data_IF_221614872516
#
_entry.id   IF_221614872516
#
_cell.length_a   1.000
_cell.length_b   1.000
_cell.length_c   1.000
_cell.angle_alpha   90.00
_cell.angle_beta   90.00
_cell.angle_gamma   90.00
#
_symmetry.space_group_name_H-M   'P 1'
#
loop_
_entity.id
_entity.type
_entity.pdbx_description
1 polymer ?
#
# COMPACT_ATOMS: atom_id res chain seq x y z
N UNK A 1 46.89 -57.21 -27.38
CA UNK A 1 47.29 -56.12 -26.05
C UNK A 1 46.18 -54.97 -26.23
N UNK A 2 45.53 -55.37 -25.22
CA UNK A 2 44.43 -54.45 -25.36
C UNK A 2 44.48 -53.32 -24.25
N UNK A 3 43.90 -52.05 -24.81
CA UNK A 3 44.22 -51.11 -23.21
C UNK A 3 42.87 -50.75 -22.80
N UNK A 4 42.57 -50.94 -21.82
CA UNK A 4 41.63 -50.47 -20.80
C UNK A 4 41.20 -48.88 -20.55
N UNK A 5 40.88 -48.04 -21.64
CA UNK A 5 40.80 -46.20 -20.96
C UNK A 5 39.33 -46.48 -19.68
N UNK A 6 40.11 -46.31 -18.38
CA UNK A 6 39.29 -45.95 -17.19
C UNK A 6 38.98 -44.75 -17.68
N UNK A 7 37.19 -44.28 -17.93
CA UNK A 7 36.36 -43.23 -17.96
C UNK A 7 36.37 -42.48 -16.46
N UNK A 8 36.50 -41.90 -16.14
CA UNK A 8 36.37 -41.30 -14.68
C UNK A 8 34.91 -39.90 -14.85
N UNK A 9 33.79 -40.61 -14.35
CA UNK A 9 32.87 -39.89 -14.06
C UNK A 9 32.54 -39.38 -13.36
N UNK A 10 33.24 -37.50 -13.48
CA UNK A 10 33.24 -36.85 -12.09
C UNK A 10 31.91 -35.95 -12.28
N UNK A 11 30.98 -36.87 -11.06
CA UNK A 11 29.99 -36.36 -10.38
C UNK A 11 29.61 -34.76 -9.98
N UNK A 12 29.39 -33.37 -10.80
CA UNK A 12 28.79 -32.43 -10.19
C UNK A 12 27.88 -32.49 -9.80
N UNK A 13 27.81 -32.48 -8.54
CA UNK A 13 26.37 -32.00 -7.35
C UNK A 13 26.22 -30.68 -7.57
N UNK A 14 25.55 -29.84 -8.21
CA UNK A 14 25.00 -28.68 -8.25
C UNK A 14 23.96 -28.65 -6.90
N UNK A 15 24.72 -27.16 -5.74
CA UNK A 15 23.89 -27.32 -4.59
C UNK A 15 23.00 -26.11 -5.31
N UNK A 16 21.81 -26.71 -5.11
CA UNK A 16 20.60 -25.14 -5.71
C UNK A 16 20.10 -24.89 -3.74
N UNK A 17 21.00 -23.60 -3.56
CA UNK A 17 20.71 -23.17 -1.90
C UNK A 17 20.58 -21.42 -2.92
N UNK A 18 19.78 -21.29 -3.13
CA UNK A 18 19.59 -19.82 -3.50
C UNK A 18 17.82 -18.83 -3.23
N UNK A 19 17.05 -20.22 -3.66
CA UNK A 19 16.26 -19.52 -3.45
C UNK A 19 15.09 -19.21 -2.31
N UNK A 20 15.08 -19.87 -1.53
CA UNK A 20 14.97 -19.38 0.26
C UNK A 20 15.16 -18.31 0.75
N UNK A 21 16.73 -17.99 0.59
CA UNK A 21 17.36 -17.24 1.26
C UNK A 21 16.84 -15.85 0.97
N UNK A 22 16.42 -15.19 -0.75
CA UNK A 22 16.15 -14.39 -1.22
C UNK A 22 14.26 -13.85 -1.19
N UNK A 23 13.50 -14.81 -1.27
CA UNK A 23 11.88 -14.78 -0.62
C UNK A 23 12.18 -14.16 0.70
N UNK A 24 12.69 -15.13 1.48
CA UNK A 24 13.15 -14.17 2.98
C UNK A 24 13.64 -12.89 3.42
N UNK A 25 14.63 -12.29 2.09
CA UNK A 25 14.70 -10.98 2.65
C UNK A 25 13.97 -10.29 1.78
N UNK A 26 13.13 -10.53 0.64
CA UNK A 26 12.37 -9.38 0.12
C UNK A 26 11.10 -9.75 1.00
N UNK A 27 10.68 -10.69 1.57
CA UNK A 27 9.37 -10.49 2.69
C UNK A 27 10.14 -9.61 4.26
N UNK A 28 10.64 -9.80 4.42
CA UNK A 28 11.78 -8.50 5.72
C UNK A 28 11.31 -7.36 5.18
N UNK A 29 11.78 -7.10 4.41
CA UNK A 29 12.31 -5.62 3.13
C UNK A 29 10.76 -5.05 3.53
N UNK A 30 9.60 -5.65 2.76
CA UNK A 30 8.18 -5.69 2.31
C UNK A 30 7.41 -5.28 4.07
N UNK A 31 7.92 -6.43 5.06
CA UNK A 31 7.26 -6.06 6.26
C UNK A 31 8.00 -4.61 7.02
N UNK A 32 8.66 -4.36 6.65
CA UNK A 32 9.76 -3.12 6.96
C UNK A 32 9.38 -1.68 6.19
N UNK A 33 8.98 -2.02 4.68
CA UNK A 33 8.31 -0.95 3.92
C UNK A 33 7.08 -0.35 4.62
N UNK A 34 6.10 -1.62 5.35
CA UNK A 34 4.44 -1.78 5.00
C UNK A 34 4.86 -0.99 6.70
N UNK A 35 5.09 -0.65 7.72
CA UNK A 35 5.44 -0.77 8.89
C UNK A 35 6.02 1.21 8.90
N UNK A 36 6.57 1.33 7.77
CA UNK A 36 6.82 2.78 7.91
C UNK A 36 6.18 4.23 7.24
N UNK A 37 4.69 3.27 6.89
CA UNK A 37 3.36 3.96 6.46
C UNK A 37 2.91 4.53 7.92
N UNK A 38 2.95 4.30 9.23
CA UNK A 38 2.76 4.89 10.61
C UNK A 38 3.63 5.19 11.40
N UNK A 39 3.88 6.24 12.80
CA UNK A 39 4.28 6.16 13.67
C UNK A 39 4.47 4.72 14.14
N UNK A 40 5.57 4.39 14.50
CA UNK A 40 6.82 3.46 15.17
C UNK A 40 5.75 2.74 16.05
N UNK A 41 5.15 3.61 17.32
CA UNK A 41 4.16 2.81 18.04
C UNK A 41 2.97 2.14 17.30
N UNK A 42 2.30 2.33 16.40
CA UNK A 42 1.68 1.64 15.34
C UNK A 42 1.99 0.88 14.50
N UNK A 43 3.20 1.06 13.53
CA UNK A 43 3.51 0.21 12.78
C UNK A 43 4.03 -0.90 13.21
N UNK A 44 4.92 -0.87 14.55
CA UNK A 44 5.85 -2.28 14.91
C UNK A 44 4.67 -3.08 15.49
N UNK A 45 3.50 -2.60 16.26
CA UNK A 45 2.54 -3.41 16.27
C UNK A 45 1.49 -3.70 15.54
N UNK A 46 1.29 -3.57 14.15
CA UNK A 46 0.55 -3.84 13.26
C UNK A 46 0.27 -5.33 12.51
N UNK A 47 -0.37 -5.69 12.03
CA UNK A 47 -0.67 -6.57 11.03
C UNK A 47 0.13 -6.02 9.57
N UNK A 48 1.00 -6.75 8.97
CA UNK A 48 1.47 -6.76 7.44
C UNK A 48 1.12 -7.86 6.42
N UNK A 49 0.26 -7.05 5.83
CA UNK A 49 -0.46 -7.86 4.60
C UNK A 49 -0.19 -7.44 3.15
N UNK A 50 0.05 -8.30 2.30
CA UNK A 50 -0.18 -8.11 1.04
C UNK A 50 -1.10 -8.69 0.23
N UNK A 51 -1.46 -8.71 -1.09
CA UNK A 51 -1.98 -9.39 -2.18
C UNK A 51 -1.41 -10.39 -3.23
N UNK A 52 -2.06 -11.83 -3.21
CA UNK A 52 -1.26 -12.79 -4.01
C UNK A 52 -2.19 -12.47 -5.73
N UNK A 53 -1.62 -12.72 -6.53
CA UNK A 53 -1.88 -12.79 -8.28
C UNK A 53 -3.49 -12.75 -8.15
N UNK A 54 -4.64 -13.32 -7.66
CA UNK A 54 -5.53 -13.70 -7.40
C UNK A 54 -6.51 -12.69 -6.70
N UNK A 55 -5.84 -11.49 -5.89
CA UNK A 55 -6.37 -10.60 -5.36
C UNK A 55 -6.53 -11.27 -3.55
N UNK A 56 -5.79 -12.09 -3.48
CA UNK A 56 -6.31 -13.28 -1.74
C UNK A 56 -5.32 -12.44 -0.93
N UNK A 57 -5.62 -11.86 0.15
CA UNK A 57 -5.13 -11.36 1.23
C UNK A 57 -3.96 -12.13 1.74
N UNK A 58 -2.84 -11.92 1.74
CA UNK A 58 -1.64 -12.78 2.54
C UNK A 58 -0.87 -11.89 3.99
N UNK A 59 -1.03 -12.97 4.88
CA UNK A 59 -0.52 -12.01 5.81
C UNK A 59 0.71 -12.34 5.86
N UNK A 60 1.63 -11.35 6.12
CA UNK A 60 3.32 -11.40 5.74
C UNK A 60 3.74 -11.32 7.66
N UNK A 61 2.83 -10.92 8.50
CA UNK A 61 3.07 -9.91 9.85
C UNK A 61 1.79 -10.36 10.58
N UNK A 62 1.76 -11.23 12.12
CA UNK A 62 0.39 -10.92 12.35
C UNK A 62 1.12 -9.85 13.60
N UNK A 63 -0.35 -9.10 14.09
CA UNK A 63 -0.18 -7.92 14.49
C UNK A 63 -1.33 -7.40 16.09
N UNK A 64 -0.92 -7.29 16.69
CA UNK A 64 -1.66 -6.71 18.07
C UNK A 64 -2.86 -5.44 18.36
N UNK A 65 -2.55 -4.69 17.26
CA UNK A 65 -3.10 -3.15 17.97
C UNK A 65 -4.54 -3.10 16.60
N UNK A 66 -5.22 -3.93 16.02
CA UNK A 66 -5.84 -3.74 15.14
C UNK A 66 -5.75 -2.53 14.07
N UNK A 67 -4.68 -2.14 13.67
CA UNK A 67 -4.21 -1.74 12.62
C UNK A 67 -3.72 -3.21 11.25
N UNK A 68 -3.56 -3.04 10.09
CA UNK A 68 -3.21 -3.21 9.33
C UNK A 68 -2.33 -2.34 8.02
N UNK A 69 -1.20 -3.12 8.20
CA UNK A 69 -0.19 -2.10 7.09
C UNK A 69 -0.03 -2.86 5.85
N UNK A 70 0.09 -2.11 4.47
CA UNK A 70 0.59 -2.47 3.38
C UNK A 70 1.85 -2.08 2.83
N UNK A 71 2.28 -2.63 1.95
CA UNK A 71 3.67 -2.36 1.57
C UNK A 71 3.24 -1.81 0.64
N UNK A 72 4.50 -0.83 0.12
CA UNK A 72 4.56 -0.11 -1.23
C UNK A 72 3.74 -0.63 -2.74
N UNK A 73 2.81 -0.10 -3.18
CA UNK A 73 2.28 -0.55 -4.18
C UNK A 73 3.64 -0.20 -5.56
N UNK A 74 4.14 -1.46 -6.02
CA UNK A 74 5.36 -1.62 -7.34
C UNK A 74 4.88 -0.93 -8.61
N UNK A 75 3.57 -0.66 -8.53
CA UNK A 75 3.01 -0.16 -9.93
C UNK A 75 2.89 1.40 -9.93
N UNK A 76 3.05 2.37 -8.26
CA UNK A 76 3.11 3.50 -8.38
C UNK A 76 4.81 4.04 -8.74
N UNK A 77 4.89 5.51 -9.21
CA UNK A 77 6.28 5.76 -8.94
C UNK A 77 7.05 6.13 -7.63
N UNK A 78 6.26 6.55 -6.59
CA UNK A 78 6.56 6.52 -5.70
C UNK A 78 6.80 5.60 -4.37
N UNK A 79 7.39 5.47 -3.06
CA UNK A 79 6.95 4.66 -2.11
C UNK A 79 5.94 5.21 -1.20
N UNK A 80 5.28 4.37 -0.96
CA UNK A 80 3.51 4.86 -0.69
C UNK A 80 2.73 3.75 -0.01
N UNK A 81 3.55 3.11 1.12
CA UNK A 81 3.34 2.23 2.11
C UNK A 81 1.88 2.96 2.66
N UNK A 82 0.85 2.02 3.03
CA UNK A 82 -0.10 2.43 4.22
C UNK A 82 -0.53 2.03 5.25
N UNK A 83 -1.20 2.10 6.31
CA UNK A 83 -1.59 1.83 7.91
C UNK A 83 -3.00 2.06 7.84
N UNK A 84 -3.81 1.23 8.15
CA UNK A 84 -5.78 1.41 8.39
C UNK A 84 -5.47 0.55 9.83
N UNK A 85 -6.85 0.95 10.14
CA UNK A 85 -7.60 0.37 11.14
C UNK A 85 -8.56 -0.56 9.97
N UNK A 86 -9.74 -1.12 10.92
CA UNK A 86 -10.14 -2.07 10.59
C UNK A 86 -10.87 -1.99 9.76
N UNK A 87 -11.53 -0.64 9.92
CA UNK A 87 -12.98 0.15 8.74
C UNK A 87 -12.19 0.42 7.64
N UNK A 88 -10.69 1.55 7.89
CA UNK A 88 -9.84 1.73 6.89
C UNK A 88 -9.44 0.77 5.67
N UNK A 89 -9.06 -0.59 6.25
CA UNK A 89 -8.95 -1.84 5.83
C UNK A 89 -9.84 -2.66 5.03
N UNK A 90 -11.34 -2.35 5.47
CA UNK A 90 -12.37 -2.81 4.37
C UNK A 90 -12.55 -1.86 3.01
N UNK A 91 -12.30 -0.72 3.62
CA UNK A 91 -12.73 0.56 2.82
C UNK A 91 -11.72 0.42 1.44
N UNK A 92 -9.87 -0.19 1.69
CA UNK A 92 -8.79 -0.11 0.62
C UNK A 92 -9.33 -1.22 0.20
N UNK A 93 -9.76 -2.45 0.74
CA UNK A 93 -9.86 -3.97 -0.10
C UNK A 93 -11.02 -3.52 -0.99
N UNK A 94 -11.91 -2.63 -1.12
CA UNK A 94 -13.00 -2.08 -1.45
C UNK A 94 -12.29 -1.48 -2.84
N UNK A 95 -11.38 -0.29 -2.69
CA UNK A 95 -11.24 0.29 -3.43
C UNK A 95 -10.49 -0.73 -4.67
N UNK A 96 -9.11 -1.71 -4.23
CA UNK A 96 -7.95 -2.23 -4.81
C UNK A 96 -8.64 -3.08 -5.84
N UNK A 97 -10.13 -4.05 -5.06
CA UNK A 97 -11.03 -4.49 -6.14
C UNK A 97 -11.61 -3.81 -7.22
N UNK A 98 -11.59 -2.59 -7.14
CA UNK A 98 -12.22 -1.85 -8.24
C UNK A 98 -14.65 -2.06 -7.59
N UNK A 99 -14.59 -2.53 -6.13
CA UNK A 99 -15.81 -1.97 -5.64
C UNK A 99 -16.95 -0.58 -6.04
N UNK A 100 -18.06 -1.11 -6.43
CA UNK A 100 -18.72 0.26 -6.99
C UNK A 100 -18.83 1.08 -5.65
N UNK A 101 -18.81 0.67 -4.43
CA UNK A 101 -18.89 1.63 -3.09
C UNK A 101 -17.64 0.85 -2.25
N UNK A 102 -17.16 1.57 -1.09
CA UNK A 102 -16.96 0.89 0.08
C UNK A 102 -18.13 0.18 0.69
N UNK A 103 -18.09 -0.59 2.23
CA UNK A 103 -19.06 -0.91 2.97
C UNK A 103 -19.47 0.50 3.79
N UNK A 104 -20.43 0.94 3.49
CA UNK A 104 -21.17 1.78 4.39
C UNK A 104 -21.18 1.82 5.78
N UNK A 105 -21.19 2.82 6.31
CA UNK A 105 -21.67 3.28 7.97
C UNK A 105 -20.68 3.27 8.66
N UNK A 106 -19.39 2.99 8.56
CA UNK A 106 -18.12 2.89 9.49
C UNK A 106 -17.17 4.13 8.74
N UNK A 107 -16.95 5.05 9.93
CA UNK A 107 -15.50 5.73 9.41
C UNK A 107 -13.93 4.63 9.78
N UNK A 108 -12.94 5.30 8.83
CA UNK A 108 -12.04 4.10 8.68
C UNK A 108 -10.53 5.65 9.29
N UNK A 109 -9.66 5.25 9.44
CA UNK A 109 -8.77 5.96 9.71
C UNK A 109 -7.29 5.15 9.03
N UNK A 110 -6.62 6.16 8.38
CA UNK A 110 -5.26 5.90 7.85
C UNK A 110 -4.00 6.85 7.84
N UNK A 111 -2.39 6.10 7.85
CA UNK A 111 -1.72 6.63 8.21
C UNK A 111 -0.75 6.44 6.11
N UNK A 112 -0.23 7.31 5.54
CA UNK A 112 1.03 7.37 4.96
C UNK A 112 1.57 8.24 5.16
N UNK A 113 2.52 7.68 5.93
CA UNK A 113 3.54 9.09 6.60
C UNK A 113 5.17 9.03 5.93
N UNK A 114 4.53 7.89 4.33
CA UNK A 114 5.90 7.72 3.00
C UNK A 114 5.26 9.34 2.25
N UNK A 115 3.80 9.43 2.44
CA UNK A 115 3.69 9.86 1.34
C UNK A 115 2.81 9.00 0.48
N UNK A 116 2.37 9.48 -0.76
CA UNK A 116 1.55 8.87 -2.20
C UNK A 116 1.36 9.28 -3.32
N UNK A 117 1.58 8.61 -4.18
CA UNK A 117 1.38 9.14 -5.97
C UNK A 117 -0.02 8.54 -6.05
N UNK A 118 -0.82 9.01 -6.36
CA UNK A 118 -2.28 8.67 -7.35
C UNK A 118 -2.64 8.97 -8.54
N UNK A 119 -3.41 8.44 -9.29
CA UNK A 119 -3.40 8.61 -10.87
C UNK A 119 -4.19 10.37 -10.88
N UNK A 120 -5.06 10.36 -10.46
CA UNK A 120 -6.19 11.55 -10.03
C UNK A 120 -6.50 11.94 -8.59
N UNK A 121 -6.78 13.31 -8.82
CA UNK A 121 -7.58 13.72 -7.43
C UNK A 121 -8.86 13.55 -7.62
N UNK A 122 -9.15 13.39 -8.51
CA UNK A 122 -10.80 13.06 -9.22
C UNK A 122 -11.46 12.39 -8.76
N UNK A 123 -11.00 11.22 -9.56
CA UNK A 123 -11.59 9.72 -10.02
C UNK A 123 -10.30 8.57 -9.26
N UNK A 124 -11.01 7.72 -8.46
CA UNK A 124 -9.71 6.50 -7.93
C UNK A 124 -9.58 5.94 -8.86
N UNK A 125 -10.28 5.45 -10.07
CA UNK A 125 -10.00 4.61 -10.84
C UNK A 125 -9.31 4.97 -12.52
N UNK A 126 -8.95 6.28 -12.21
CA UNK A 126 -8.67 7.06 -13.45
C UNK A 126 -7.01 6.04 -14.05
N UNK A 127 -7.16 5.84 -14.89
CA UNK A 127 -5.58 5.17 -15.95
C UNK A 127 -4.44 5.91 -15.04
N UNK A 128 -3.42 5.38 -15.09
CA UNK A 128 -2.23 5.75 -15.23
C UNK A 128 -2.31 7.40 -16.32
N UNK A 129 -1.44 8.64 -15.63
CA UNK A 129 -1.63 9.81 -16.78
C UNK A 129 -0.45 9.82 -18.11
N UNK A 130 -1.28 9.78 -18.71
CA UNK A 130 -0.48 9.65 -20.20
C UNK A 130 0.52 10.57 -20.30
N UNK A 131 0.96 11.62 -19.56
CA UNK A 131 2.28 12.56 -19.55
C UNK A 131 3.23 12.21 -18.31
N UNK A 132 2.92 11.24 -18.02
CA UNK A 132 3.53 10.84 -16.38
C UNK A 132 3.69 11.83 -15.33
N UNK A 133 2.30 12.20 -15.05
CA UNK A 133 2.26 13.51 -14.41
C UNK A 133 1.30 12.95 -13.07
N UNK A 134 1.74 12.10 -11.66
CA UNK A 134 0.79 11.70 -11.28
C UNK A 134 0.60 13.23 -10.05
N UNK A 135 -0.81 12.73 -9.72
CA UNK A 135 -0.66 13.29 -8.63
C UNK A 135 0.26 13.07 -7.34
N UNK A 136 0.67 14.12 -6.17
CA UNK A 136 1.57 13.65 -5.21
C UNK A 136 1.20 14.67 -4.18
N UNK A 137 0.96 13.43 -3.07
CA UNK A 137 0.89 14.00 -1.69
C UNK A 137 2.39 13.75 -0.80
N UNK A 138 2.28 14.64 0.27
CA UNK A 138 3.53 14.40 1.24
C UNK A 138 2.17 13.46 1.92
N UNK A 139 3.52 13.21 3.40
CA UNK A 139 3.03 12.42 4.77
C UNK A 139 1.48 12.97 5.31
N UNK A 140 0.73 12.12 5.27
CA UNK A 140 -0.53 12.48 5.86
C UNK A 140 -1.26 11.76 6.41
N UNK A 141 -2.38 11.98 7.03
CA UNK A 141 -3.28 10.91 7.24
C UNK A 141 -4.67 11.10 6.87
N UNK A 142 -5.53 10.02 6.87
CA UNK A 142 -6.80 9.80 6.15
C UNK A 142 -8.07 9.29 7.29
N UNK A 143 -9.13 10.04 6.85
CA UNK A 143 -10.15 9.50 7.33
C UNK A 143 -11.10 8.86 6.25
N UNK A 144 -11.28 7.98 6.38
CA UNK A 144 -12.87 7.17 5.14
C UNK A 144 -13.75 7.25 5.82
N UNK A 145 -14.65 7.43 4.71
CA UNK A 145 -16.37 6.93 4.94
C UNK A 145 -16.54 8.05 5.63
N UNK A 146 -16.16 9.67 5.61
CA UNK A 146 -16.65 10.52 6.48
C UNK A 146 -18.29 10.97 6.01
N UNK A 147 -19.00 11.42 7.12
CA UNK A 147 -20.20 11.94 6.68
C UNK A 147 -20.01 12.81 5.84
N UNK A 148 -20.66 12.89 4.73
CA UNK A 148 -20.60 14.55 3.61
C UNK A 148 -20.68 15.83 4.73
N UNK A 149 -21.85 15.91 5.34
CA UNK A 149 -22.19 17.32 6.57
C UNK A 149 -20.43 17.29 7.59
N UNK A 150 -19.62 16.06 7.56
CA UNK A 150 -18.16 16.69 8.28
C UNK A 150 -17.10 16.79 7.65
N UNK A 151 -17.24 16.83 6.12
CA UNK A 151 -16.06 17.38 5.11
C UNK A 151 -16.51 18.59 4.75
N UNK A 152 -17.73 18.92 4.82
CA UNK A 152 -18.63 19.98 3.95
C UNK A 152 -17.52 21.35 3.92
N UNK A 153 -16.96 21.40 5.04
CA UNK A 153 -15.77 23.19 5.75
C UNK A 153 -14.79 22.29 4.61
N UNK A 154 -14.56 21.45 4.54
CA UNK A 154 -12.72 21.26 3.61
C UNK A 154 -12.69 21.31 1.94
N UNK A 155 -12.13 21.83 1.99
CA UNK A 155 -11.46 22.16 -0.04
C UNK A 155 -11.84 21.18 -0.68
N UNK A 156 -12.54 20.69 -2.19
CA UNK A 156 -13.03 20.08 -2.96
C UNK A 156 -12.09 20.15 -4.13
N UNK A 157 -10.98 20.22 -4.56
CA UNK A 157 -10.44 20.52 -5.51
C UNK A 157 -10.24 19.93 -6.62
N UNK A 158 -10.70 20.38 -7.31
CA UNK A 158 -10.06 19.60 -8.52
C UNK A 158 -8.69 18.85 -8.33
N UNK A 159 -8.20 18.34 -10.18
CA UNK A 159 -7.10 17.76 -9.90
C UNK A 159 -5.64 18.50 -9.03
N UNK A 160 -5.70 19.91 -8.82
CA UNK A 160 -4.42 20.41 -8.33
C UNK A 160 -4.77 20.80 -7.20
N UNK A 161 -5.05 19.91 -5.61
CA UNK A 161 -5.23 20.36 -4.60
C UNK A 161 -3.97 21.01 -4.17
N UNK A 162 -4.25 22.07 -2.95
CA UNK A 162 -2.74 22.45 -2.28
C UNK A 162 -2.94 21.17 -1.17
N UNK A 163 -1.59 20.44 -1.15
CA UNK A 163 -1.35 19.59 -0.27
C UNK A 163 -0.88 20.01 0.96
N UNK A 164 -0.49 21.13 0.94
CA UNK A 164 -0.22 21.95 2.46
C UNK A 164 -1.13 21.74 3.60
N UNK A 165 -2.56 21.74 3.14
CA UNK A 165 -3.63 22.04 3.87
C UNK A 165 -4.44 20.77 3.69
N UNK A 166 -5.52 20.64 4.71
CA UNK A 166 -6.49 19.69 4.33
C UNK A 166 -7.68 19.74 3.70
N UNK A 167 -7.80 18.47 2.61
CA UNK A 167 -8.72 18.37 1.46
C UNK A 167 -9.65 17.28 1.19
N UNK A 168 -10.90 17.48 0.46
CA UNK A 168 -10.76 15.70 -0.08
C UNK A 168 -10.59 15.55 -1.12
N UNK A 169 -9.88 14.38 -1.27
CA UNK A 169 -9.75 13.77 -2.29
C UNK A 169 -11.02 12.66 -3.01
N UNK A 170 -11.19 12.68 -4.27
CA UNK A 170 -12.21 11.73 -5.00
C UNK A 170 -13.42 12.75 -4.14
N UNK A 171 -13.82 13.83 -4.46
CA UNK A 171 -15.03 14.18 -3.55
C UNK A 171 -15.78 14.36 -4.79
N UNK A 172 -17.18 13.66 -3.99
CA UNK A 172 -18.67 13.19 -4.81
C UNK A 172 -18.60 11.87 -5.36
N UNK A 173 -17.38 11.25 -5.13
CA UNK A 173 -17.07 9.88 -5.62
C UNK A 173 -17.69 9.14 -4.11
N UNK A 174 -17.87 7.11 -4.32
CA UNK A 174 -18.53 6.56 -3.00
C UNK A 174 -16.72 6.72 -2.36
N UNK A 175 -15.86 6.75 -2.68
CA UNK A 175 -14.44 7.15 -2.10
C UNK A 175 -14.09 7.68 -1.70
N UNK A 176 -14.87 9.10 -1.27
CA UNK A 176 -14.74 10.71 -0.76
C UNK A 176 -13.85 10.47 0.60
N UNK A 177 -12.73 10.63 0.58
CA UNK A 177 -12.27 10.54 2.12
C UNK A 177 -11.60 12.27 2.43
N UNK A 178 -11.20 12.29 3.58
CA UNK A 178 -10.46 13.30 4.00
C UNK A 178 -9.26 13.36 4.10
N UNK A 179 -8.14 14.03 3.58
CA UNK A 179 -6.45 13.72 3.46
C UNK A 179 -6.00 14.93 4.67
N UNK A 180 -5.14 14.53 5.42
CA UNK A 180 -4.88 15.46 6.65
C UNK A 180 -3.35 15.45 6.35
N UNK A 181 -2.76 16.54 6.00
CA UNK A 181 -1.33 16.82 5.94
C UNK A 181 -0.97 16.63 7.30
N UNK A 182 0.87 15.99 7.36
CA UNK A 182 1.28 16.12 8.90
C UNK A 182 2.74 16.30 8.16
N UNK A 183 3.51 16.74 9.43
CA UNK A 183 5.13 17.10 9.24
C UNK A 183 5.72 15.94 8.79
N UNK A 184 6.63 16.04 8.11
CA UNK A 184 7.72 14.78 7.74
C UNK A 184 8.82 14.36 8.68
N UNK A 185 8.74 13.34 8.99
CA UNK A 185 10.41 13.05 9.92
C UNK A 185 11.65 13.52 9.38
#
# INVERSE_FOLDING_TARGET
>A
MRSRTNLLMTTVILLTAGTAGAYAADKDEMIKNAMSAAPKAVGENASVVTFDDKMNMVVLKKGTNGFTCLPNDPTTPSNDPVCVDENGLAWTIALIKKEPAPPEGKIGFGYMLQGETATSNVDPFAPPPADGKWHEAGPHVMIFNPKAAAIAGYPQPGEKPDVTQPWVMWAGSPYEHLMIPVPGE
#
